data_IF_854205050099
#
_entry.id   IF_854205050099
#
_cell.length_a   1.000
_cell.length_b   1.000
_cell.length_c   1.000
_cell.angle_alpha   90.00
_cell.angle_beta   90.00
_cell.angle_gamma   90.00
#
_symmetry.space_group_name_H-M   'P 1'
#
loop_
_entity.id
_entity.type
_entity.pdbx_description
1 polymer ?
#
# COMPACT_ATOMS: atom_id res chain seq x y z
N UNK A 1 8.70 -25.27 4.76
CA UNK A 1 8.93 -24.06 5.68
C UNK A 1 8.20 -22.90 3.94
N UNK A 2 7.99 -21.51 4.34
CA UNK A 2 7.37 -21.20 3.72
C UNK A 2 7.36 -19.56 3.86
N UNK A 3 7.52 -18.81 2.24
CA UNK A 3 8.00 -17.35 2.28
C UNK A 3 6.43 -16.57 1.91
N UNK A 4 6.45 -15.55 2.81
CA UNK A 4 5.59 -14.83 2.49
C UNK A 4 5.66 -13.38 1.54
N UNK A 5 5.41 -12.91 0.77
CA UNK A 5 5.16 -11.77 -0.27
C UNK A 5 3.72 -10.84 0.24
N UNK A 6 3.87 -9.66 0.41
CA UNK A 6 2.59 -8.91 0.56
C UNK A 6 2.88 -7.67 -0.76
N UNK A 7 2.33 -8.03 -1.92
CA UNK A 7 2.05 -7.58 -3.04
C UNK A 7 1.05 -6.73 -3.84
N UNK A 8 0.81 -6.17 -4.74
CA UNK A 8 -0.09 -5.53 -5.56
C UNK A 8 0.25 -6.02 -7.00
N UNK A 9 0.93 -5.88 -7.21
CA UNK A 9 1.65 -6.23 -8.94
C UNK A 9 1.07 -5.67 -9.69
N UNK A 10 1.12 -4.05 -9.09
CA UNK A 10 0.39 -3.37 -10.17
C UNK A 10 0.72 -2.06 -11.36
N UNK A 11 1.51 -2.82 -12.44
CA UNK A 11 1.73 -3.84 -12.81
C UNK A 11 2.38 -5.05 -12.29
N UNK A 12 2.81 -6.50 -12.50
CA UNK A 12 3.75 -7.04 -12.33
C UNK A 12 4.95 -6.94 -13.42
N UNK A 13 6.06 -6.65 -13.00
CA UNK A 13 7.51 -6.29 -13.33
C UNK A 13 8.70 -6.63 -13.38
N UNK A 14 9.79 -6.48 -13.63
CA UNK A 14 10.86 -6.78 -13.81
C UNK A 14 11.91 -6.83 -12.63
N UNK A 15 11.21 -5.48 -11.92
CA UNK A 15 11.36 -5.37 -10.22
C UNK A 15 11.07 -6.50 -9.62
N UNK A 16 9.97 -7.31 -9.46
CA UNK A 16 8.86 -8.04 -8.83
C UNK A 16 9.88 -9.80 -9.34
N UNK A 17 10.05 -9.82 -10.59
CA UNK A 17 10.69 -10.98 -10.97
C UNK A 17 12.41 -11.29 -10.19
N UNK A 18 12.95 -9.91 -10.12
CA UNK A 18 14.02 -10.00 -9.25
C UNK A 18 13.89 -10.28 -7.87
N UNK A 19 12.91 -10.17 -7.41
CA UNK A 19 12.52 -10.59 -5.63
C UNK A 19 12.53 -12.03 -5.36
N UNK A 20 11.30 -12.32 -6.83
CA UNK A 20 11.14 -13.71 -6.66
C UNK A 20 12.24 -14.70 -6.94
N UNK A 21 13.15 -14.43 -7.76
CA UNK A 21 14.67 -15.06 -8.79
C UNK A 21 15.42 -14.87 -7.38
N UNK A 22 15.65 -13.87 -6.44
CA UNK A 22 16.11 -14.19 -5.37
C UNK A 22 15.95 -14.51 -4.16
N UNK A 23 14.86 -15.20 -4.27
CA UNK A 23 13.78 -15.65 -3.05
C UNK A 23 14.47 -17.43 -3.62
N UNK A 24 14.44 -17.71 -4.74
CA UNK A 24 14.91 -18.69 -5.19
C UNK A 24 15.76 -19.34 -5.33
N UNK A 25 16.98 -17.95 -5.05
CA UNK A 25 18.13 -18.79 -5.17
C UNK A 25 18.72 -18.56 -3.86
N UNK A 26 18.04 -17.85 -3.06
CA UNK A 26 18.57 -18.11 -1.11
C UNK A 26 17.50 -19.00 -0.55
N UNK A 27 16.29 -19.49 -1.20
CA UNK A 27 15.59 -20.42 -0.42
C UNK A 27 15.02 -21.64 -1.54
N UNK A 28 15.38 -22.23 -1.89
CA UNK A 28 15.57 -22.98 -3.87
C UNK A 28 14.29 -24.32 -2.69
N UNK A 29 14.03 -24.72 -1.59
CA UNK A 29 13.14 -25.57 -0.92
C UNK A 29 11.88 -24.76 -0.53
N UNK A 30 11.90 -23.49 -0.75
CA UNK A 30 10.65 -23.12 0.45
C UNK A 30 9.70 -22.63 -0.78
N UNK A 31 8.53 -22.87 0.12
CA UNK A 31 6.93 -22.46 -0.70
C UNK A 31 6.54 -21.19 -0.99
N UNK A 32 6.61 -20.05 -2.10
CA UNK A 32 6.38 -18.67 -2.30
C UNK A 32 4.54 -18.51 -1.98
N UNK A 33 4.04 -18.09 -1.04
CA UNK A 33 2.85 -17.63 -1.01
C UNK A 33 2.81 -16.62 -1.05
N UNK A 34 1.99 -15.81 -1.98
CA UNK A 34 1.86 -14.04 -2.15
C UNK A 34 1.11 -13.53 -1.66
N UNK A 35 0.44 -12.82 -0.74
CA UNK A 35 -0.94 -12.07 -0.33
C UNK A 35 -0.66 -10.73 -1.05
N UNK A 36 -2.30 -10.97 -2.04
CA UNK A 36 -2.27 -9.73 -3.44
C UNK A 36 -3.59 -9.19 -3.22
N UNK A 37 -3.60 -7.72 -3.20
CA UNK A 37 -4.77 -6.52 -3.24
C UNK A 37 -5.41 -6.94 -4.64
N UNK A 38 -6.33 -6.99 -4.72
CA UNK A 38 -7.61 -7.17 -5.43
C UNK A 38 -7.75 -6.02 -6.40
N UNK A 39 -9.12 -5.48 -6.99
CA UNK A 39 -8.83 -4.33 -7.69
C UNK A 39 -8.40 -3.05 -7.43
N UNK A 40 -8.53 -2.52 -5.97
CA UNK A 40 -7.70 -1.36 -5.36
C UNK A 40 -6.26 -1.43 -4.56
N UNK A 41 -5.60 -0.39 -4.65
CA UNK A 41 -4.29 -0.52 -3.82
C UNK A 41 -4.47 -0.08 -2.38
N UNK A 42 -3.90 -0.23 -1.71
CA UNK A 42 -3.58 0.08 -0.27
C UNK A 42 -3.65 1.22 -0.12
N UNK A 43 -3.42 1.99 -1.17
CA UNK A 43 -3.56 3.41 -1.40
C UNK A 43 -4.70 3.99 -2.59
N UNK A 44 -5.57 2.89 -2.86
CA UNK A 44 -6.96 3.54 -3.24
C UNK A 44 -6.59 3.68 -4.77
N UNK A 45 -5.68 3.18 -5.42
CA UNK A 45 -5.54 3.06 -6.76
C UNK A 45 -5.95 2.27 -7.08
N UNK A 46 -6.75 2.13 -8.47
CA UNK A 46 -7.33 1.26 -9.59
C UNK A 46 -6.31 0.22 -10.04
N UNK A 47 -6.58 -0.83 -9.97
CA UNK A 47 -4.88 -1.66 -10.12
C UNK A 47 -5.45 -1.82 -11.63
N UNK A 48 -4.54 -1.76 -12.81
CA UNK A 48 -4.41 -1.86 -13.69
C UNK A 48 -4.68 -3.06 -14.97
N UNK A 49 -4.65 -4.46 -13.52
CA UNK A 49 -4.92 -5.65 -14.44
C UNK A 49 -5.61 -6.33 -13.40
N UNK A 50 -6.62 -7.34 -14.05
CA UNK A 50 -7.51 -8.08 -13.37
C UNK A 50 -6.85 -9.24 -12.49
N UNK A 51 -7.18 -9.74 -11.35
CA UNK A 51 -6.74 -10.04 -10.55
C UNK A 51 -6.24 -11.44 -10.91
N UNK A 52 -7.39 -12.15 -11.67
CA UNK A 52 -6.48 -13.58 -12.67
C UNK A 52 -5.52 -13.50 -13.15
N UNK A 53 -5.54 -12.07 -13.99
CA UNK A 53 -4.31 -12.45 -14.80
C UNK A 53 -3.10 -11.92 -14.05
N UNK A 54 -3.06 -11.15 -12.91
CA UNK A 54 -1.87 -11.02 -12.09
C UNK A 54 -1.50 -12.41 -11.16
N UNK A 55 -2.92 -12.65 -10.91
CA UNK A 55 -2.19 -14.37 -10.42
C UNK A 55 -1.58 -15.48 -11.18
N UNK A 56 -2.13 -15.00 -12.70
CA UNK A 56 -1.87 -16.24 -13.72
C UNK A 56 -0.13 -16.01 -13.90
N UNK A 57 0.29 -14.43 -14.36
CA UNK A 57 1.57 -14.72 -14.18
C UNK A 57 2.59 -14.35 -12.73
N UNK A 58 2.51 -14.16 -11.84
CA UNK A 58 2.81 -14.41 -10.42
C UNK A 58 2.87 -16.07 -10.39
N UNK A 59 2.31 -17.01 -10.65
CA UNK A 59 2.26 -18.32 -10.82
C UNK A 59 3.25 -18.88 -11.86
N UNK A 60 3.30 -18.42 -12.79
CA UNK A 60 4.42 -18.70 -14.10
C UNK A 60 5.90 -18.60 -13.27
N UNK A 61 6.03 -17.08 -12.74
CA UNK A 61 7.41 -16.91 -11.87
C UNK A 61 7.78 -17.90 -10.63
N UNK A 62 6.69 -18.55 -10.91
CA UNK A 62 6.84 -19.69 -9.34
C UNK A 62 6.29 -19.24 -8.04
N UNK A 63 5.41 -18.04 -8.08
CA UNK A 63 4.80 -18.38 -6.84
C UNK A 63 3.68 -19.36 -6.79
N UNK A 64 3.65 -20.35 -5.63
CA UNK A 64 3.24 -21.35 -5.20
C UNK A 64 1.89 -21.00 -4.88
N UNK A 65 1.35 -19.84 -4.28
CA UNK A 65 -0.18 -19.93 -3.88
C UNK A 65 -0.12 -18.50 -3.47
N UNK A 66 -0.91 -17.85 -4.58
CA UNK A 66 -1.83 -16.79 -4.46
C UNK A 66 -2.83 -16.33 -3.63
N UNK A 67 -3.16 -15.58 -2.26
CA UNK A 67 -4.24 -15.16 -1.06
C UNK A 67 -4.86 -13.98 -1.75
N UNK A 68 -5.95 -13.85 -1.77
CA UNK A 68 -6.46 -12.59 -2.43
C UNK A 68 -7.10 -11.53 -0.90
N UNK A 69 -6.61 -10.60 -0.71
CA UNK A 69 -6.83 -10.04 0.31
C UNK A 69 -8.56 -8.95 -0.13
N UNK A 70 -9.37 -8.91 0.86
CA UNK A 70 -10.73 -8.36 0.38
C UNK A 70 -10.64 -7.47 0.09
N UNK A 71 -11.32 -6.09 -0.16
CA UNK A 71 -11.36 -4.92 -0.56
C UNK A 71 -11.60 -4.42 1.21
N UNK A 72 -12.02 -4.84 1.71
CA UNK A 72 -12.06 -3.90 3.49
C UNK A 72 -10.39 -4.56 3.86
N UNK A 73 -10.23 -5.42 3.49
CA UNK A 73 -8.80 -6.02 3.73
C UNK A 73 -7.39 -4.79 3.67
N UNK A 74 -7.65 -4.81 2.17
CA UNK A 74 -6.61 -4.47 1.36
C UNK A 74 -6.76 -2.48 1.52
N UNK A 75 -7.79 -2.13 1.13
CA UNK A 75 -7.75 -0.74 0.87
C UNK A 75 -8.15 0.13 2.30
N UNK A 76 -6.92 0.36 2.84
CA UNK A 76 -6.55 0.59 4.43
C UNK A 76 -5.53 1.60 4.67
N UNK A 77 -5.47 2.14 5.64
CA UNK A 77 -4.28 2.80 6.20
C UNK A 77 -2.98 2.07 6.16
N UNK A 78 -1.55 1.99 6.07
CA UNK A 78 -0.50 1.23 6.24
C UNK A 78 -0.45 0.35 7.80
N UNK A 79 -1.13 0.49 9.11
CA UNK A 79 -0.71 -0.45 9.61
C UNK A 79 -2.32 -0.68 10.01
N UNK A 80 -3.50 -1.04 9.37
CA UNK A 80 -4.32 -1.98 9.33
C UNK A 80 -3.95 -2.81 8.10
N UNK A 81 -3.69 -2.71 6.78
CA UNK A 81 -3.23 -3.23 5.53
C UNK A 81 -2.17 -4.44 6.11
N UNK A 82 -1.43 -3.76 6.97
CA UNK A 82 -0.60 -4.91 7.13
C UNK A 82 -0.52 -5.75 8.13
N UNK A 83 -1.50 -5.40 8.79
CA UNK A 83 -2.11 -6.21 10.27
C UNK A 83 -2.75 -7.37 9.18
N UNK A 84 -3.78 -6.95 8.46
CA UNK A 84 -4.50 -7.91 7.78
C UNK A 84 -3.12 -8.43 6.62
N UNK A 85 -2.59 -8.39 5.71
CA UNK A 85 -1.85 -8.92 5.08
C UNK A 85 -0.73 -9.96 5.92
N UNK A 86 -0.61 -9.69 6.83
CA UNK A 86 1.03 -10.18 7.94
C UNK A 86 -0.47 -11.62 8.64
N UNK A 87 -1.50 -11.30 8.96
CA UNK A 87 -2.34 -12.08 10.19
C UNK A 87 -2.92 -13.44 8.68
N UNK A 88 -3.38 -13.05 7.75
CA UNK A 88 -3.38 -13.85 6.22
C UNK A 88 -2.36 -14.75 6.15
N UNK A 89 -1.24 -14.35 6.10
CA UNK A 89 -0.57 -15.06 5.42
C UNK A 89 0.18 -15.83 6.83
N UNK A 90 0.20 -15.45 7.80
CA UNK A 90 0.50 -16.04 9.23
C UNK A 90 -0.24 -17.44 9.28
N UNK A 91 -1.86 -17.04 9.05
CA UNK A 91 -2.90 -18.11 8.88
C UNK A 91 -2.28 -19.41 7.95
N UNK A 92 -1.32 -18.86 6.70
CA UNK A 92 -1.31 -19.64 6.39
C UNK A 92 0.58 -20.59 6.04
N UNK A 93 0.67 -20.34 7.41
CA UNK A 93 2.28 -20.95 8.34
C UNK A 93 3.16 -20.65 7.37
N UNK A 94 3.41 -19.55 7.00
CA UNK A 94 5.04 -18.64 6.67
C UNK A 94 5.34 -18.87 7.42
N UNK A 95 6.82 -19.12 7.71
CA UNK A 95 8.02 -18.89 8.23
C UNK A 95 9.16 -17.75 8.16
N UNK A 96 8.52 -17.16 6.99
CA UNK A 96 9.75 -16.04 6.35
C UNK A 96 8.96 -14.94 6.05
N UNK A 97 9.10 -13.81 6.11
CA UNK A 97 8.53 -13.05 5.12
C UNK A 97 9.61 -12.10 4.63
N UNK A 98 9.16 -11.76 3.29
CA UNK A 98 10.24 -11.32 2.25
C UNK A 98 9.54 -9.86 1.97
N UNK A 99 10.33 -8.68 1.64
CA UNK A 99 9.78 -7.24 1.05
C UNK A 99 10.50 -6.33 0.54
N UNK A 100 10.76 -5.59 -0.46
CA UNK A 100 11.27 -4.76 -1.13
C UNK A 100 11.21 -3.62 0.10
N UNK A 101 12.60 -2.75 -0.13
CA UNK A 101 12.98 -1.59 1.16
C UNK A 101 13.74 -0.96 0.34
N UNK A 102 13.84 0.68 0.85
CA UNK A 102 14.81 1.36 0.38
C UNK A 102 16.27 1.30 0.99
N UNK A 103 15.93 1.20 2.87
CA UNK A 103 16.82 1.09 3.41
C UNK A 103 17.84 -0.02 3.28
N UNK A 104 17.18 -0.91 2.75
CA UNK A 104 17.37 -2.60 3.10
C UNK A 104 18.22 -2.64 4.29
N UNK A 105 17.54 -2.14 5.27
CA UNK A 105 18.14 -2.73 6.86
C UNK A 105 16.86 -3.29 8.06
N UNK A 106 16.81 -4.40 7.95
CA UNK A 106 15.80 -5.23 8.42
C UNK A 106 15.75 -4.81 9.68
N UNK A 107 17.42 -5.48 10.28
CA UNK A 107 17.16 -5.46 11.89
C UNK A 107 17.42 -3.88 11.97
N UNK A 108 17.43 -2.61 11.81
CA UNK A 108 17.04 -1.31 12.17
C UNK A 108 14.92 -1.48 12.35
N UNK A 109 14.48 -1.84 11.28
CA UNK A 109 13.42 -1.76 11.63
C UNK A 109 13.12 -3.21 12.68
N UNK A 110 13.82 -3.97 12.88
CA UNK A 110 13.19 -5.03 13.98
C UNK A 110 13.72 -4.15 15.51
N UNK A 111 14.82 -3.31 15.41
CA UNK A 111 14.81 -2.79 16.79
C UNK A 111 14.22 -1.24 17.19
N UNK A 112 13.99 -0.45 16.15
CA UNK A 112 12.61 0.23 16.45
C UNK A 112 11.55 -0.42 16.65
N UNK A 113 10.86 -1.57 15.88
CA UNK A 113 9.54 -2.04 16.62
C UNK A 113 9.96 -2.63 17.75
N UNK A 114 10.96 -3.31 18.06
CA UNK A 114 11.24 -3.52 20.02
C UNK A 114 10.84 -2.39 20.23
N UNK A 115 11.56 -1.57 20.49
CA UNK A 115 11.67 -0.25 21.34
C UNK A 115 10.42 0.52 21.01
N UNK A 116 9.32 0.49 20.57
CA UNK A 116 8.15 1.33 20.47
C UNK A 116 7.71 0.18 21.26
N UNK A 117 7.60 -1.16 20.78
CA UNK A 117 7.11 -2.44 21.96
C UNK A 117 7.13 -2.43 23.34
N UNK A 118 8.61 -2.11 23.93
CA UNK A 118 8.78 -1.61 24.88
C UNK A 118 8.75 -0.22 25.46
N UNK A 119 8.58 0.78 24.84
CA UNK A 119 8.35 2.27 25.62
C UNK A 119 6.99 2.96 24.88
N UNK A 120 6.20 2.18 24.86
CA UNK A 120 5.01 2.66 24.30
C UNK A 120 4.14 3.75 25.17
N UNK A 121 4.50 3.95 26.13
CA UNK A 121 3.62 5.39 27.55
C UNK A 121 4.74 6.55 26.69
N UNK A 122 6.02 6.35 26.97
CA UNK A 122 6.89 7.30 26.42
C UNK A 122 6.79 7.84 24.93
N UNK A 123 6.11 6.84 24.46
CA UNK A 123 5.95 7.03 22.92
C UNK A 123 4.62 7.77 22.60
N UNK A 124 3.72 7.32 23.36
CA UNK A 124 2.23 7.69 23.16
C UNK A 124 2.21 9.15 23.90
N UNK A 125 3.10 9.45 24.73
CA UNK A 125 3.02 10.88 25.52
C UNK A 125 3.95 11.65 24.71
N UNK A 126 4.41 11.54 24.02
CA UNK A 126 5.50 12.49 23.03
C UNK A 126 4.43 12.69 21.95
N UNK A 127 4.35 12.03 21.58
CA UNK A 127 3.04 11.86 20.16
C UNK A 127 1.88 12.78 20.37
N UNK A 128 1.20 12.25 21.50
CA UNK A 128 0.09 13.33 22.09
C UNK A 128 0.72 15.05 22.09
N UNK A 129 2.16 15.33 23.10
CA UNK A 129 2.77 16.46 22.90
C UNK A 129 2.56 16.80 21.38
N UNK A 130 3.08 16.36 20.54
CA UNK A 130 3.15 16.74 19.38
C UNK A 130 1.91 16.96 18.18
N UNK A 131 0.90 16.07 19.04
CA UNK A 131 -0.07 16.70 18.28
C UNK A 131 -0.96 17.51 18.71
N UNK A 132 -1.03 17.85 20.27
CA UNK A 132 -1.66 18.89 21.01
C UNK A 132 -1.16 20.44 21.06
N UNK A 133 -0.15 20.36 21.30
CA UNK A 133 0.95 21.78 21.32
C UNK A 133 1.82 22.05 20.37
N UNK A 134 1.96 21.46 19.13
CA UNK A 134 2.89 21.68 18.38
C UNK A 134 1.67 22.25 17.17
N UNK A 135 0.69 20.94 17.34
CA UNK A 135 -0.33 21.11 16.25
C UNK A 135 -0.17 20.40 15.35
N UNK A 136 0.84 19.43 14.96
CA UNK A 136 1.62 18.93 13.84
C UNK A 136 0.51 17.83 13.64
N UNK A 137 0.45 17.71 11.93
CA UNK A 137 -0.40 16.21 11.02
C UNK A 137 -0.04 15.28 11.74
N UNK A 138 -0.77 14.20 12.12
CA UNK A 138 -0.41 12.87 12.72
C UNK A 138 1.04 12.43 11.86
N UNK A 139 1.13 11.88 10.23
CA UNK A 139 2.22 11.63 9.99
C UNK A 139 3.68 12.36 10.16
N UNK A 140 3.74 13.24 10.21
CA UNK A 140 4.47 13.99 10.65
C UNK A 140 4.83 14.05 12.73
N UNK A 141 4.06 14.38 13.05
CA UNK A 141 4.17 13.77 14.78
C UNK A 141 4.62 12.33 14.83
N UNK A 142 4.11 11.53 14.38
CA UNK A 142 5.01 10.29 14.41
C UNK A 142 5.90 9.75 14.35
N UNK A 143 6.47 10.50 12.81
CA UNK A 143 8.32 10.60 12.46
C UNK A 143 9.09 11.79 13.16
N UNK A 144 8.73 12.70 14.22
CA UNK A 144 9.21 13.36 14.64
C UNK A 144 9.33 12.88 15.90
N UNK A 145 8.17 12.23 16.86
CA UNK A 145 8.45 11.43 17.85
C UNK A 145 9.83 10.53 17.49
N UNK A 146 9.95 9.62 16.71
CA UNK A 146 10.58 8.55 16.70
C UNK A 146 12.13 9.30 15.87
N UNK A 147 12.52 10.50 15.40
CA UNK A 147 13.76 11.08 15.63
C UNK A 147 14.05 11.49 17.03
N UNK A 148 12.87 12.03 17.56
CA UNK A 148 13.13 12.58 19.28
C UNK A 148 13.56 11.21 20.02
N UNK A 149 13.07 10.13 20.06
CA UNK A 149 13.49 9.06 20.85
C UNK A 149 14.15 8.29 20.32
N UNK A 150 15.04 8.25 19.08
CA UNK A 150 15.46 7.14 19.06
C UNK A 150 16.40 7.41 17.53
N UNK A 151 16.76 8.74 16.94
CA UNK A 151 17.28 9.38 16.64
C UNK A 151 16.78 8.74 14.91
N UNK A 152 15.79 7.79 14.64
CA UNK A 152 15.49 7.60 13.28
C UNK A 152 14.37 7.81 13.40
N UNK A 153 13.96 7.42 11.81
CA UNK A 153 12.94 7.47 11.09
C UNK A 153 12.85 7.01 9.83
N UNK A 154 11.28 5.94 9.55
CA UNK A 154 11.10 6.09 7.67
C UNK A 154 10.36 6.78 7.12
N UNK A 155 10.92 7.81 6.39
CA UNK A 155 10.44 8.08 5.15
C UNK A 155 10.00 8.08 3.70
N UNK A 156 10.67 6.49 3.73
CA UNK A 156 10.25 6.07 2.32
C UNK A 156 8.85 5.38 2.15
N UNK A 157 8.43 5.38 1.43
CA UNK A 157 6.89 4.49 1.10
C UNK A 157 7.04 3.23 1.36
N UNK A 158 8.03 2.11 0.68
CA UNK A 158 8.28 0.91 1.06
C UNK A 158 8.59 0.52 2.25
N UNK A 159 9.57 1.49 2.73
CA UNK A 159 10.15 1.65 4.30
C UNK A 159 8.99 1.38 5.50
N UNK A 160 8.09 2.38 5.18
CA UNK A 160 7.25 2.72 5.85
C UNK A 160 6.11 1.69 5.96
N UNK A 161 5.69 0.96 4.78
CA UNK A 161 5.16 -0.38 5.01
C UNK A 161 5.80 -1.31 5.72
N UNK A 162 6.76 -1.36 5.25
CA UNK A 162 8.08 -2.80 5.65
C UNK A 162 7.68 -2.52 7.10
N UNK A 163 7.71 -1.63 7.77
CA UNK A 163 8.05 -1.29 9.24
C UNK A 163 6.57 -1.11 9.70
N UNK A 164 5.27 -1.20 9.08
CA UNK A 164 4.40 -1.50 9.55
C UNK A 164 4.08 -3.43 9.81
N UNK A 165 4.76 -3.69 8.62
CA UNK A 165 4.97 -5.45 8.89
C UNK A 165 5.85 -6.01 9.93
N UNK A 166 7.00 -5.45 10.01
CA UNK A 166 7.84 -5.51 11.29
C UNK A 166 7.28 -5.38 12.92
N UNK A 167 6.77 -4.10 12.84
CA UNK A 167 5.80 -3.97 13.80
C UNK A 167 4.79 -4.97 14.09
N UNK A 168 4.03 -5.38 13.31
CA UNK A 168 2.78 -5.80 13.19
C UNK A 168 3.08 -7.52 14.14
N UNK A 169 4.65 -7.98 13.41
CA UNK A 169 5.06 -9.24 13.90
C UNK A 169 5.92 -9.19 15.47
N UNK A 170 6.39 -8.21 15.43
CA UNK A 170 6.97 -8.07 17.00
C UNK A 170 5.80 -7.71 17.62
N UNK A 171 4.80 -7.19 17.55
CA UNK A 171 4.01 -6.72 18.52
C UNK A 171 2.76 -8.14 18.90
N UNK A 172 2.94 -8.67 18.00
CA UNK A 172 2.12 -10.32 18.19
C UNK A 172 2.79 -11.47 18.62
N UNK A 173 4.45 -11.26 18.76
CA UNK A 173 5.42 -12.40 18.86
C UNK A 173 4.98 -13.52 17.83
N UNK A 174 5.14 -13.01 16.60
CA UNK A 174 4.71 -14.24 15.44
C UNK A 174 5.99 -14.54 14.91
N UNK A 175 5.87 -16.21 14.78
CA UNK A 175 7.28 -16.20 14.76
C UNK A 175 7.51 -16.63 13.28
N UNK A 176 8.10 -15.61 12.72
CA UNK A 176 8.42 -14.83 11.22
C UNK A 176 9.81 -14.47 10.91
N UNK A 177 10.52 -14.96 10.63
CA UNK A 177 11.90 -14.38 10.32
C UNK A 177 11.61 -12.86 8.92
N UNK A 178 12.27 -11.97 9.05
CA UNK A 178 11.61 -10.87 8.09
C UNK A 178 13.13 -10.64 7.36
N UNK A 179 13.22 -10.31 6.30
CA UNK A 179 13.68 -10.55 5.13
C UNK A 179 13.99 -9.16 4.11
N UNK A 180 14.50 -8.09 4.19
CA UNK A 180 14.42 -7.35 3.06
C UNK A 180 15.30 -7.49 2.08
N UNK A 181 15.11 -6.65 0.51
CA UNK A 181 15.64 -6.96 -0.53
C UNK A 181 15.48 -5.10 -0.98
N UNK A 182 16.97 -4.60 -1.28
CA UNK A 182 17.21 -3.55 -1.71
C UNK A 182 16.64 -3.07 -3.22
N UNK A 183 15.88 -1.90 -3.13
CA UNK A 183 15.23 -1.67 -4.42
C UNK A 183 16.33 -1.52 -5.53
N UNK A 184 16.14 -1.61 -6.51
CA UNK A 184 16.52 -0.98 -7.83
C UNK A 184 16.17 0.29 -8.32
N UNK A 185 15.31 0.62 -7.99
CA UNK A 185 14.49 2.04 -7.84
C UNK A 185 13.64 2.45 -7.18
N UNK A 186 13.89 3.65 -7.23
CA UNK A 186 12.38 4.26 -6.15
C UNK A 186 11.07 3.94 -6.60
N UNK A 187 10.34 3.61 -5.55
CA UNK A 187 8.91 3.83 -5.92
C UNK A 187 8.47 5.06 -6.72
N UNK A 188 8.44 6.39 -6.80
CA UNK A 188 8.34 6.96 -7.81
C UNK A 188 8.92 7.41 -8.78
N UNK A 189 9.97 6.96 -9.53
CA UNK A 189 11.31 6.88 -10.11
C UNK A 189 10.04 7.30 -11.36
N UNK A 190 10.36 8.52 -12.03
CA UNK A 190 10.00 8.51 -13.76
C UNK A 190 11.37 8.35 -14.98
N UNK A 191 12.70 7.82 -13.89
CA UNK A 191 13.86 7.36 -14.81
C UNK A 191 13.56 6.01 -14.84
N UNK A 192 14.23 5.73 -15.84
CA UNK A 192 14.66 3.70 -16.00
C UNK A 192 15.86 3.64 -15.93
N UNK A 193 16.53 2.35 -15.25
CA UNK A 193 17.87 1.97 -14.76
C UNK A 193 17.87 0.19 -15.80
N UNK A 194 18.40 0.51 -16.73
CA UNK A 194 18.20 -1.02 -17.86
C UNK A 194 16.47 -1.30 -17.76
N UNK A 195 16.56 -2.57 -17.49
CA UNK A 195 15.49 -3.10 -17.67
C UNK A 195 14.70 -2.86 -16.44
N UNK A 196 14.63 -1.98 -15.72
CA UNK A 196 13.97 -1.89 -14.76
C UNK A 196 12.87 -0.31 -14.47
N UNK A 197 12.04 -0.43 -14.34
CA UNK A 197 11.39 0.78 -14.23
C UNK A 197 9.94 0.71 -12.82
N UNK A 198 10.31 2.04 -12.57
CA UNK A 198 8.94 1.65 -11.25
C UNK A 198 7.51 1.63 -11.75
N UNK A 199 6.66 1.12 -10.71
CA UNK A 199 5.30 0.86 -10.88
C UNK A 199 4.43 2.03 -11.26
N UNK A 200 4.80 3.06 -10.53
CA UNK A 200 4.58 4.58 -11.26
C UNK A 200 4.28 5.12 -12.79
N UNK A 201 5.51 4.97 -13.26
CA UNK A 201 5.92 4.92 -14.49
C UNK A 201 5.24 4.43 -15.45
N UNK A 202 4.99 2.87 -14.92
CA UNK A 202 4.71 1.64 -15.97
C UNK A 202 2.92 2.15 -15.80
N UNK A 203 2.20 2.27 -14.96
CA UNK A 203 1.11 3.08 -15.22
C UNK A 203 0.91 3.76 -15.85
N UNK A 204 1.32 5.07 -16.04
CA UNK A 204 1.76 5.92 -16.65
C UNK A 204 1.77 5.52 -18.26
N UNK A 205 2.73 4.60 -18.83
CA UNK A 205 3.15 4.54 -19.87
C UNK A 205 1.68 3.38 -20.43
N UNK A 206 1.42 2.48 -19.36
CA UNK A 206 -0.05 1.61 -19.62
C UNK A 206 -1.06 2.54 -20.19
N UNK A 207 -1.72 4.38 -19.39
CA UNK A 207 -2.57 5.28 -19.61
C UNK A 207 -2.29 6.35 -21.23
N UNK A 208 -1.36 5.94 -21.50
CA UNK A 208 -1.17 6.23 -22.58
C UNK A 208 -0.58 5.58 -23.97
N UNK A 209 -1.12 4.33 -23.54
CA UNK A 209 -0.98 2.86 -24.58
C UNK A 209 0.27 2.38 -24.48
N UNK A 210 1.94 2.94 -24.72
CA UNK A 210 2.92 2.79 -24.91
C UNK A 210 3.41 1.74 -24.21
N UNK A 211 4.07 0.94 -24.99
CA UNK A 211 4.62 -0.68 -24.74
C UNK A 211 5.18 -0.38 -23.48
N UNK A 212 5.00 -1.78 -22.99
CA UNK A 212 6.18 -1.33 -21.47
C UNK A 212 6.82 -3.10 -20.98
N UNK A 213 6.51 -4.04 -22.54
CA UNK A 213 6.92 -5.32 -22.87
C UNK A 213 8.42 -5.44 -22.19
N UNK A 214 9.33 -4.78 -22.46
CA UNK A 214 10.81 -4.00 -22.00
C UNK A 214 10.99 -4.69 -20.56
N UNK A 215 9.73 -4.02 -19.57
CA UNK A 215 10.04 -3.84 -18.64
C UNK A 215 8.65 -4.71 -17.57
N UNK A 216 8.06 -5.60 -18.37
CA UNK A 216 6.84 -6.39 -17.80
C UNK A 216 6.14 -7.39 -18.79
N UNK A 217 6.45 -8.48 -18.35
CA UNK A 217 5.64 -9.68 -18.99
C UNK A 217 4.24 -9.73 -19.00
N UNK A 218 3.53 -8.61 -18.03
CA UNK A 218 2.11 -8.90 -17.87
C UNK A 218 1.52 -7.94 -19.65
N UNK A 219 0.88 -8.69 -20.20
CA UNK A 219 -0.09 -8.32 -20.99
C UNK A 219 -1.36 -7.40 -20.91
N UNK A 220 -1.69 -6.46 -21.27
CA UNK A 220 -2.36 -5.66 -20.91
C UNK A 220 -3.50 -5.21 -21.66
N UNK A 221 -4.24 -6.21 -21.55
CA UNK A 221 -5.40 -6.59 -22.54
C UNK A 221 -6.41 -5.02 -22.65
N UNK A 222 -6.95 -4.82 -21.43
CA UNK A 222 -7.47 -3.56 -21.68
C UNK A 222 -7.30 -2.56 -20.24
N UNK A 223 -6.97 -1.28 -20.48
CA UNK A 223 -6.84 -0.80 -19.56
C UNK A 223 -7.86 0.20 -19.06
N UNK A 224 -8.12 0.10 -17.42
CA UNK A 224 -9.06 0.38 -16.52
C UNK A 224 -8.55 1.82 -16.54
N UNK A 225 -9.63 3.03 -16.64
CA UNK A 225 -9.46 4.42 -16.72
C UNK A 225 -9.86 4.69 -15.64
N UNK A 226 -9.20 5.42 -14.23
CA UNK A 226 -9.93 6.21 -13.69
C UNK A 226 -10.78 7.01 -13.41
N UNK A 227 -11.52 7.54 -14.77
CA UNK A 227 -12.23 8.54 -15.43
C UNK A 227 -13.68 8.19 -15.20
N UNK A 228 -14.04 6.72 -15.50
CA UNK A 228 -15.07 6.45 -15.86
C UNK A 228 -15.42 5.89 -14.24
N UNK A 229 -15.09 5.79 -13.33
CA UNK A 229 -14.55 5.59 -11.81
C UNK A 229 -15.33 6.62 -11.11
N UNK A 230 -14.41 7.66 -11.40
CA UNK A 230 -14.51 9.48 -11.01
C UNK A 230 -16.19 9.77 -11.21
N UNK A 231 -16.86 9.80 -12.21
CA UNK A 231 -18.04 9.83 -13.08
C UNK A 231 -18.95 8.91 -12.19
N UNK A 232 -18.44 7.97 -11.69
CA UNK A 232 -19.69 7.33 -10.87
C UNK A 232 -19.36 7.47 -9.44
N UNK A 233 -18.36 8.22 -8.97
CA UNK A 233 -18.23 8.74 -7.39
C UNK A 233 -19.06 9.72 -7.46
N UNK A 234 -19.12 10.54 -8.41
CA UNK A 234 -19.66 12.17 -8.73
C UNK A 234 -21.39 11.75 -8.78
N UNK A 235 -21.36 10.65 -9.58
CA UNK A 235 -22.92 10.31 -9.45
C UNK A 235 -23.71 9.89 -8.18
N UNK A 236 -22.48 9.11 -7.43
CA UNK A 236 -23.46 8.52 -6.37
C UNK A 236 -23.48 9.54 -4.92
N UNK A 237 -22.03 10.38 -5.40
CA UNK A 237 -22.00 11.51 -3.78
C UNK A 237 -23.53 12.87 -4.17
N UNK A 238 -23.88 12.70 -5.64
CA UNK A 238 -25.02 13.26 -5.50
C UNK A 238 -25.92 12.66 -4.99
N UNK A 239 -26.18 11.79 -5.69
CA UNK A 239 -27.86 10.92 -5.23
C UNK A 239 -27.77 10.30 -3.78
N UNK A 240 -26.92 10.45 -2.97
CA UNK A 240 -26.99 9.39 -1.83
C UNK A 240 -27.03 10.35 -0.68
N UNK A 241 -27.47 10.00 0.12
CA UNK A 241 -28.15 11.14 1.62
C UNK A 241 -26.47 10.61 2.13
N UNK A 242 -25.96 12.00 2.64
CA UNK A 242 -24.52 12.41 3.54
C UNK A 242 -24.44 11.84 4.59
N UNK A 243 -25.96 11.44 5.11
CA UNK A 243 -25.62 10.24 6.65
C UNK A 243 -25.32 9.01 6.26
N UNK A 244 -25.68 8.26 4.86
CA UNK A 244 -25.07 6.95 4.73
C UNK A 244 -24.16 7.36 3.99
N UNK A 245 -22.91 8.47 3.23
CA UNK A 245 -21.89 8.58 3.26
C UNK A 245 -21.36 8.17 4.63
N UNK A 246 -21.58 9.54 5.44
CA UNK A 246 -21.03 9.46 6.84
C UNK A 246 -20.60 7.76 7.40
N UNK A 247 -21.16 7.04 7.38
CA UNK A 247 -21.63 5.58 7.59
C UNK A 247 -20.40 4.41 7.03
N UNK A 248 -19.51 5.16 5.81
CA UNK A 248 -18.25 4.54 5.21
C UNK A 248 -17.26 4.38 5.98
N UNK A 249 -16.42 3.11 6.05
CA UNK A 249 -15.21 3.58 7.09
C UNK A 249 -14.20 4.73 6.01
N UNK A 250 -13.28 5.23 6.90
CA UNK A 250 -12.65 6.12 6.69
C UNK A 250 -13.28 7.67 6.53
N UNK A 251 -14.57 7.96 6.29
CA UNK A 251 -15.38 8.47 6.14
C UNK A 251 -15.33 9.31 7.76
N UNK A 252 -14.45 10.91 7.94
CA UNK A 252 -14.62 11.12 9.12
C UNK A 252 -14.10 12.23 9.31
N UNK A 253 -14.57 13.39 10.17
CA UNK A 253 -14.03 14.90 10.32
C UNK A 253 -14.79 15.66 9.58
N UNK A 254 -16.00 15.14 8.75
CA UNK A 254 -16.43 16.45 7.53
C UNK A 254 -15.98 16.27 6.59
N UNK A 255 -15.23 15.18 6.39
CA UNK A 255 -14.03 14.61 4.36
C UNK A 255 -14.96 14.85 3.23
N UNK A 256 -16.44 14.80 3.99
CA UNK A 256 -17.71 14.30 2.73
C UNK A 256 -18.11 15.94 2.35
N UNK A 257 -18.51 16.63 3.47
CA UNK A 257 -18.43 17.92 2.66
C UNK A 257 -17.89 19.01 1.86
N UNK A 258 -16.02 18.26 2.16
CA UNK A 258 -15.04 18.53 1.13
C UNK A 258 -15.36 17.90 0.55
N UNK A 259 -15.55 16.92 -0.02
CA UNK A 259 -15.79 16.01 -1.32
C UNK A 259 -17.37 17.07 -2.27
N UNK A 260 -18.07 17.15 -1.40
CA UNK A 260 -19.34 17.51 -2.17
C UNK A 260 -19.01 19.36 -3.08
N UNK A 261 -17.61 19.78 -1.98
CA UNK A 261 -17.81 21.08 -2.23
C UNK A 261 -16.62 21.07 -3.75
N UNK A 262 -15.91 20.50 -3.64
CA UNK A 262 -14.84 20.09 -5.39
C UNK A 262 -15.49 19.01 -6.25
N UNK A 263 -16.90 18.90 -5.39
CA UNK A 263 -17.21 17.49 -6.60
C UNK A 263 -17.27 18.03 -8.32
N UNK A 264 -17.85 19.26 -8.27
CA UNK A 264 -17.62 20.04 -9.84
C UNK A 264 -16.63 19.81 -10.54
N UNK A 265 -15.51 19.53 -10.29
CA UNK A 265 -14.37 19.37 -10.88
C UNK A 265 -14.34 18.02 -11.92
N UNK A 266 -13.79 18.53 -12.80
CA UNK A 266 -13.72 17.14 -14.11
C UNK A 266 -13.29 16.32 -13.93
N UNK A 267 -11.91 16.36 -13.88
CA UNK A 267 -10.97 15.86 -13.42
C UNK A 267 -10.17 15.29 -12.15
N UNK A 268 -10.17 13.67 -12.24
CA UNK A 268 -9.62 12.62 -10.84
C UNK A 268 -8.63 13.55 -10.51
N UNK A 269 -7.53 14.29 -10.89
CA UNK A 269 -6.41 14.48 -10.05
C UNK A 269 -7.01 15.77 -9.48
N UNK A 270 -7.67 16.95 -10.01
CA UNK A 270 -7.59 18.17 -9.83
C UNK A 270 -8.44 17.86 -8.75
N UNK A 271 -9.82 17.07 -8.08
CA UNK A 271 -10.22 16.61 -7.22
C UNK A 271 -9.53 16.19 -6.06
N UNK A 272 -8.66 15.44 -6.66
CA UNK A 272 -7.75 14.69 -5.26
C UNK A 272 -6.71 15.69 -4.88
N UNK A 273 -6.39 17.02 -5.78
CA UNK A 273 -5.50 17.81 -5.30
C UNK A 273 -6.26 19.08 -4.26
N UNK A 274 -7.16 19.28 -4.68
CA UNK A 274 -8.19 19.99 -4.27
C UNK A 274 -9.10 19.51 -2.88
N UNK A 275 -8.95 18.17 -2.57
CA UNK A 275 -9.53 17.70 -1.48
C UNK A 275 -7.97 17.73 -0.38
N UNK A 276 -6.87 17.86 -0.96
CA UNK A 276 -5.68 17.30 0.13
C UNK A 276 -5.34 18.45 0.46
N UNK A 277 -5.26 18.27 2.17
CA UNK A 277 -4.60 18.83 2.84
C UNK A 277 -3.46 18.60 4.20
N UNK A 278 -3.39 19.47 4.70
CA UNK A 278 -2.47 18.66 6.67
C UNK A 278 -2.98 17.68 6.63
N UNK A 279 -4.44 17.97 6.86
CA UNK A 279 -5.27 16.53 7.36
C UNK A 279 -5.74 15.72 6.90
N UNK A 280 -5.83 15.63 5.82
CA UNK A 280 -6.31 15.02 4.84
C UNK A 280 -4.94 13.97 3.27
N UNK A 281 -4.25 13.21 3.34
CA UNK A 281 -3.63 12.83 2.01
C UNK A 281 -4.34 12.48 1.47
N UNK A 282 -3.47 12.45 0.08
CA UNK A 282 -4.26 12.68 -1.56
C UNK A 282 -4.65 10.43 -1.04
N UNK A 283 -3.61 9.79 -0.02
CA UNK A 283 -4.12 8.40 -0.30
C UNK A 283 -5.21 7.91 0.52
N UNK A 284 -5.48 8.88 1.44
CA UNK A 284 -6.60 8.65 2.06
C UNK A 284 -8.00 9.47 1.44
N UNK A 285 -7.86 10.23 0.64
CA UNK A 285 -8.84 10.95 -0.55
C UNK A 285 -9.23 9.37 -1.08
N UNK A 286 -8.58 9.09 -2.06
CA UNK A 286 -8.59 7.90 -3.35
C UNK A 286 -8.41 6.48 -2.48
N UNK A 287 -8.96 6.39 -0.90
CA UNK A 287 -9.22 4.97 -0.26
C UNK A 287 -10.92 5.66 -0.33
N UNK A 288 -10.91 6.77 0.30
CA UNK A 288 -12.55 6.70 0.92
C UNK A 288 -13.61 6.52 -0.60
N UNK A 289 -13.17 7.42 -1.87
CA UNK A 289 -13.47 7.22 -2.94
C UNK A 289 -13.50 5.70 -3.33
N UNK A 290 -12.29 5.20 -3.42
CA UNK A 290 -12.52 3.28 -3.82
C UNK A 290 -13.70 2.38 -2.69
N UNK A 291 -13.74 3.30 -1.59
CA UNK A 291 -15.14 2.88 -0.27
C UNK A 291 -16.38 3.04 -1.04
N UNK A 292 -16.39 4.36 -1.42
CA UNK A 292 -17.90 4.63 -1.90
C UNK A 292 -18.37 4.00 -3.48
N UNK A 293 -17.38 3.77 -4.13
CA UNK A 293 -17.36 3.00 -5.51
C UNK A 293 -17.83 2.07 -5.02
N UNK A 294 -17.56 1.17 -4.58
CA UNK A 294 -16.98 -0.24 -3.95
C UNK A 294 -18.44 -0.92 -3.15
N UNK A 295 -19.19 0.43 -2.22
CA UNK A 295 -20.17 0.19 -1.53
C UNK A 295 -21.85 -0.10 -2.81
N UNK A 296 -22.34 -1.00 -2.22
CA UNK A 296 -23.81 -1.65 -2.82
C UNK A 296 -24.74 -0.56 -2.21
N UNK A 297 -25.17 0.33 -2.57
CA UNK A 297 -25.92 1.49 -2.08
C UNK A 297 -27.08 1.21 -2.42
N UNK A 298 -27.95 0.87 -1.27
CA UNK A 298 -29.37 0.38 -1.64
C UNK A 298 -29.89 1.99 -0.89
#
# INVERSE_FOLDING_TARGET
MAIGIVVEYNPFHNGHIRQLEWIKKNFPNDKIIVVMSNKFSQRGELIVASFRNRKKIAKKYGVNKVLKLSFKEGVQAAHIFAKNAINKLYKYKIDKLVFGSESNNVQEMIDLAIFLKNNKIQFDQKIKYYLKKEKMAYPKAYAQTLLDLKGKNFIQPNDILGFEYVKHIINNNLKIKIFTLQRNIGYHSLETRDKYASATLLREKIQKKEDISYYSPLKIKKVYKIDKYYKKFQKIMLKTNLVKIKKIPLVTEGIENLFLKHLHLKSYQDFVQACTSKRYTASRIKRIMAWIINKKWK
#
